data_IF_378515749728
#
_entry.id   IF_378515749728
#
_cell.length_a   1.000
_cell.length_b   1.000
_cell.length_c   1.000
_cell.angle_alpha   90.00
_cell.angle_beta   90.00
_cell.angle_gamma   90.00
#
_symmetry.space_group_name_H-M   'P 1'
#
loop_
_entity.id
_entity.type
_entity.pdbx_description
1 polymer ?
#
# COMPACT_ATOMS: atom_id res chain seq x y z
N UNK A 1 -5.24 -6.37 -14.31
CA UNK A 1 -4.79 -5.30 -13.50
C UNK A 1 -5.60 -5.36 -12.66
N UNK A 2 -4.56 -5.00 -11.58
CA UNK A 2 -5.63 -5.42 -10.34
C UNK A 2 -6.09 -3.80 -10.05
N UNK A 3 -7.36 -4.06 -9.36
CA UNK A 3 -8.15 -2.72 -9.55
C UNK A 3 -7.80 -1.82 -7.90
N UNK A 4 -6.83 -1.25 -8.01
CA UNK A 4 -6.33 -0.37 -6.97
C UNK A 4 -6.92 0.81 -6.67
N UNK A 5 -7.65 1.70 -7.57
CA UNK A 5 -8.11 2.66 -6.88
C UNK A 5 -9.58 2.14 -6.28
N UNK A 6 -9.85 0.84 -6.59
CA UNK A 6 -11.30 0.55 -5.25
C UNK A 6 -11.20 0.19 -4.48
N UNK A 7 -9.34 -0.85 -4.32
CA UNK A 7 -8.76 -0.83 -3.08
C UNK A 7 -8.18 -0.42 -2.47
N UNK A 8 -7.72 1.42 -2.90
CA UNK A 8 -7.94 2.35 -1.91
C UNK A 8 -9.41 2.90 -1.14
N UNK A 9 -10.04 2.85 -1.89
CA UNK A 9 -11.19 3.62 -1.61
C UNK A 9 -12.03 2.62 -0.41
N UNK A 10 -11.92 0.87 -0.81
CA UNK A 10 -12.22 0.58 0.41
C UNK A 10 -11.37 0.24 1.41
N UNK A 11 -10.20 0.54 1.88
CA UNK A 11 -9.36 0.43 2.42
C UNK A 11 -9.81 1.34 3.79
N UNK A 12 -10.64 2.52 3.71
CA UNK A 12 -11.36 3.31 4.88
C UNK A 12 -10.11 4.43 5.19
N UNK A 13 -8.33 4.01 4.20
CA UNK A 13 -7.64 5.36 4.87
C UNK A 13 -7.86 6.50 4.20
N UNK A 14 -7.26 7.37 5.19
CA UNK A 14 -7.52 8.92 4.44
C UNK A 14 -6.36 9.10 2.79
N UNK A 15 -6.65 10.17 2.63
CA UNK A 15 -5.51 10.29 0.97
C UNK A 15 -4.36 10.40 1.49
N UNK A 16 -4.31 11.39 2.23
CA UNK A 16 -2.25 11.52 2.94
C UNK A 16 -1.88 10.45 3.38
N UNK A 17 -2.21 9.37 4.28
CA UNK A 17 -2.05 8.09 4.55
C UNK A 17 -1.43 6.87 2.93
N UNK A 18 -2.69 7.13 2.37
CA UNK A 18 -2.49 6.46 0.81
C UNK A 18 -1.43 7.09 0.47
N UNK A 19 -1.51 8.55 0.11
CA UNK A 19 -0.21 9.04 -0.57
C UNK A 19 1.37 8.47 0.20
N UNK A 20 1.65 8.34 1.00
CA UNK A 20 2.52 8.42 2.42
C UNK A 20 3.00 6.48 1.83
N UNK A 21 1.73 6.09 1.82
CA UNK A 21 2.24 4.25 1.39
C UNK A 21 2.75 4.18 -0.03
N UNK A 22 2.29 4.82 -1.18
CA UNK A 22 2.17 4.64 -2.36
C UNK A 22 3.92 4.96 -2.49
N UNK A 23 4.17 6.22 -2.02
CA UNK A 23 5.59 6.67 -1.95
C UNK A 23 6.17 5.70 -1.37
N UNK A 24 6.23 5.20 -0.22
CA UNK A 24 7.23 3.50 0.17
C UNK A 24 7.00 2.79 -0.87
N UNK A 25 5.87 2.10 -1.11
CA UNK A 25 5.87 1.43 -2.17
C UNK A 25 6.50 1.77 -3.53
N UNK A 26 6.20 2.31 -4.00
CA UNK A 26 7.20 2.93 -5.21
C UNK A 26 8.54 3.01 -4.75
N UNK A 27 9.12 3.28 -3.79
CA UNK A 27 10.58 3.38 -3.56
C UNK A 27 11.57 1.95 -3.80
N UNK A 28 10.39 1.13 -3.55
CA UNK A 28 10.53 -0.69 -3.35
C UNK A 28 10.60 -1.15 -5.03
N UNK A 29 9.53 -0.66 -5.54
CA UNK A 29 9.64 -0.79 -7.33
C UNK A 29 9.17 0.25 -8.34
N UNK A 30 10.46 0.94 -7.92
CA UNK A 30 10.66 2.21 -8.94
C UNK A 30 10.39 1.95 -10.38
N UNK A 31 10.89 0.85 -11.28
CA UNK A 31 10.61 0.64 -12.61
C UNK A 31 9.45 -0.82 -12.58
N UNK A 32 8.69 -1.27 -11.57
CA UNK A 32 8.00 -2.13 -11.64
C UNK A 32 6.53 -2.25 -11.24
N UNK A 33 5.91 -1.62 -12.60
CA UNK A 33 4.39 -0.87 -12.56
C UNK A 33 3.45 -2.21 -11.86
N UNK A 34 4.08 -4.00 -12.07
CA UNK A 34 3.14 -4.69 -12.01
C UNK A 34 3.48 -5.68 -10.52
N UNK A 35 4.76 -5.19 -10.08
CA UNK A 35 4.98 -5.45 -8.09
C UNK A 35 4.53 -4.30 -7.48
N UNK A 36 4.77 -3.14 -8.28
CA UNK A 36 4.19 -1.96 -7.46
C UNK A 36 2.20 -2.05 -7.27
N UNK A 37 1.36 -2.46 -8.03
CA UNK A 37 0.44 -2.68 -7.93
C UNK A 37 -0.46 -3.58 -7.38
N UNK A 38 0.90 -4.81 -7.62
CA UNK A 38 0.31 -6.44 -6.91
C UNK A 38 0.93 -5.64 -4.86
N UNK A 39 1.70 -5.24 -4.63
CA UNK A 39 1.97 -4.81 -3.66
C UNK A 39 1.13 -3.75 -2.77
N UNK A 40 0.66 -3.06 -3.72
CA UNK A 40 -0.24 -2.33 -2.90
C UNK A 40 -1.67 -2.42 -2.48
N UNK A 41 -2.05 -3.70 -3.62
CA UNK A 41 -3.11 -4.22 -2.97
C UNK A 41 -3.27 -5.11 -2.21
N UNK A 42 -2.71 -5.93 -1.73
CA UNK A 42 -2.15 -6.52 -1.02
C UNK A 42 -1.70 -6.17 0.50
N UNK A 43 -1.27 -5.23 0.47
CA UNK A 43 -1.01 -4.21 1.64
C UNK A 43 -2.33 -3.91 2.10
N UNK A 44 -3.21 -2.45 1.23
CA UNK A 44 -4.68 -1.92 1.71
C UNK A 44 -5.50 -3.07 2.27
N UNK A 45 -5.61 -4.71 1.63
CA UNK A 45 -5.84 -5.73 1.93
C UNK A 45 -5.68 -6.03 3.05
N UNK A 46 -4.48 -6.13 3.47
CA UNK A 46 -4.02 -6.27 5.39
C UNK A 46 -4.55 -5.96 5.94
N UNK A 47 -4.37 -4.28 5.90
CA UNK A 47 -4.60 -3.28 6.47
C UNK A 47 -6.16 -3.14 6.93
N UNK A 48 -7.26 -3.44 6.21
CA UNK A 48 -8.06 -3.16 5.87
C UNK A 48 -8.90 -4.54 6.99
N UNK A 49 -8.36 -5.84 6.49
CA UNK A 49 -8.67 -6.48 7.43
C UNK A 49 -8.15 -7.08 8.61
N UNK A 50 -7.68 -5.97 9.05
CA UNK A 50 -7.16 -5.84 10.55
C UNK A 50 -5.53 -6.63 10.47
N UNK A 51 -4.90 -7.39 9.87
CA UNK A 51 -3.57 -7.93 10.12
C UNK A 51 -2.33 -7.72 9.92
N UNK A 52 -2.58 -6.20 9.49
CA UNK A 52 -1.87 -5.30 10.06
C UNK A 52 -1.80 -3.88 10.56
N UNK A 53 -1.44 -3.26 10.86
CA UNK A 53 -1.42 -1.83 11.11
C UNK A 53 -1.03 -1.08 10.29
N UNK A 54 -1.91 0.22 9.99
CA UNK A 54 -0.93 1.38 9.51
C UNK A 54 0.38 2.01 9.83
N UNK A 55 0.21 1.92 11.09
CA UNK A 55 1.46 2.47 11.70
C UNK A 55 2.74 1.54 11.38
N UNK A 56 2.48 0.53 11.01
CA UNK A 56 3.68 -0.55 11.17
C UNK A 56 4.09 -0.66 9.85
N UNK A 57 3.51 -0.69 8.71
CA UNK A 57 3.60 0.21 7.28
C UNK A 57 3.84 1.60 7.03
N UNK A 58 3.86 2.26 7.97
CA UNK A 58 4.78 3.64 8.04
C UNK A 58 5.94 3.94 8.81
N UNK A 59 6.58 3.16 9.77
CA UNK A 59 7.58 2.47 10.51
C UNK A 59 8.22 1.98 10.05
N UNK A 60 8.24 1.07 9.85
CA UNK A 60 9.37 0.11 8.62
C UNK A 60 9.87 0.52 7.36
N UNK A 61 10.48 0.62 6.98
CA UNK A 61 11.11 0.75 5.53
C UNK A 61 10.64 -0.85 4.89
N UNK A 62 9.51 -0.58 4.13
CA UNK A 62 9.25 -1.51 3.64
C UNK A 62 10.53 -2.38 2.73
N UNK A 63 11.06 -3.49 3.13
CA UNK A 63 12.20 -3.92 2.68
C UNK A 63 13.69 -3.48 3.03
N UNK A 64 14.10 -3.67 4.07
CA UNK A 64 15.57 -3.35 4.36
C UNK A 64 16.14 -5.14 4.06
#
# INVERSE_FOLDING_TARGET
MFDLERVKKDSGLSPEVLARVEQQVREDFREDDLLFEIHMVRLLRAVKEGRIGIEQILAEPALA
#
